data_IF_418684163255
#
_entry.id   IF_418684163255
#
_cell.length_a   1.000
_cell.length_b   1.000
_cell.length_c   1.000
_cell.angle_alpha   90.00
_cell.angle_beta   90.00
_cell.angle_gamma   90.00
#
_symmetry.space_group_name_H-M   'P 1'
#
loop_
_entity.id
_entity.type
_entity.pdbx_description
1 polymer ?
#
# COMPACT_ATOMS: atom_id res chain seq x y z
N UNK A 1 1.53 -6.00 -2.92
CA UNK A 1 1.23 -5.23 -4.32
C UNK A 1 -0.23 -4.99 -4.32
N UNK A 2 -0.94 -3.94 -4.16
CA UNK A 2 -2.24 -3.24 -4.25
C UNK A 2 -2.37 -2.58 -5.42
N UNK A 3 -3.73 -3.17 -6.41
CA UNK A 3 -3.95 -2.33 -7.30
C UNK A 3 -5.25 -1.77 -7.23
N UNK A 4 -5.45 -0.44 -7.05
CA UNK A 4 -6.73 0.36 -6.79
C UNK A 4 -7.64 1.23 -7.48
N UNK A 5 -8.85 0.94 -7.92
CA UNK A 5 -9.23 2.15 -8.67
C UNK A 5 -10.54 2.67 -8.29
N UNK A 6 -10.65 3.94 -8.47
CA UNK A 6 -11.85 4.88 -7.46
C UNK A 6 -12.78 5.65 -8.51
N UNK A 7 -13.85 6.01 -8.63
CA UNK A 7 -14.43 6.25 -9.45
C UNK A 7 -14.13 7.99 -9.84
N UNK A 8 -13.58 8.22 -9.32
CA UNK A 8 -12.69 9.54 -9.72
C UNK A 8 -11.37 9.75 -9.29
N UNK A 9 -10.25 11.25 -9.58
CA UNK A 9 -9.35 11.68 -9.19
C UNK A 9 -9.42 11.99 -8.20
N UNK A 10 -10.61 12.99 -7.49
CA UNK A 10 -10.97 13.33 -6.37
C UNK A 10 -10.69 12.45 -5.54
N UNK A 11 -11.63 11.69 -5.62
CA UNK A 11 -11.34 10.05 -4.60
C UNK A 11 -10.15 9.57 -4.23
N UNK A 12 -9.31 9.49 -5.42
CA UNK A 12 -8.02 9.02 -5.40
C UNK A 12 -6.66 9.92 -4.28
N UNK A 13 -7.66 11.12 -4.99
CA UNK A 13 -6.58 12.32 -3.93
C UNK A 13 -7.00 12.57 -2.89
N UNK A 14 -8.10 12.01 -2.14
CA UNK A 14 -8.22 12.11 -0.83
C UNK A 14 -8.45 10.80 -0.20
N UNK A 15 -8.47 9.77 -0.13
CA UNK A 15 -7.64 8.57 -0.11
C UNK A 15 -6.15 8.65 0.41
N UNK A 16 -5.17 8.86 -0.86
CA UNK A 16 -3.87 9.36 -0.37
C UNK A 16 -3.51 10.73 0.40
N UNK A 17 -4.39 11.70 0.62
CA UNK A 17 -4.39 12.38 1.86
C UNK A 17 -4.32 11.58 3.08
N UNK A 18 -5.71 10.73 3.13
CA UNK A 18 -5.80 10.06 4.30
C UNK A 18 -4.74 9.13 5.14
N UNK A 19 -3.76 8.50 3.62
CA UNK A 19 -2.63 7.76 4.20
C UNK A 19 -1.84 8.27 4.28
N UNK A 20 -1.43 9.79 3.97
CA UNK A 20 -0.43 10.53 4.22
C UNK A 20 -0.34 10.98 5.64
N UNK A 21 -1.77 11.23 6.53
CA UNK A 21 -1.93 12.01 7.66
C UNK A 21 -2.14 10.71 9.02
N UNK A 22 -2.44 9.51 7.92
CA UNK A 22 -3.04 8.84 9.31
C UNK A 22 -2.28 7.53 9.16
N UNK A 23 -1.77 7.25 7.86
CA UNK A 23 -1.29 6.04 8.01
C UNK A 23 0.32 5.54 8.15
N UNK A 24 1.04 6.46 7.62
CA UNK A 24 2.38 6.79 8.01
C UNK A 24 3.07 6.06 9.07
N UNK A 25 2.30 7.00 9.95
CA UNK A 25 2.26 6.75 11.52
C UNK A 25 2.12 5.19 11.76
N UNK A 26 1.10 4.60 11.04
CA UNK A 26 0.65 3.32 11.42
C UNK A 26 2.04 2.05 10.81
N UNK A 27 2.55 2.92 9.88
CA UNK A 27 3.55 2.03 9.41
C UNK A 27 4.91 1.62 10.28
N UNK A 28 5.13 2.71 10.65
CA UNK A 28 5.90 2.80 11.45
C UNK A 28 6.13 2.19 12.77
N UNK A 29 5.07 2.67 13.91
CA UNK A 29 5.04 1.71 15.03
C UNK A 29 3.65 0.27 14.81
N UNK A 30 3.26 0.07 13.76
CA UNK A 30 2.38 -1.03 13.97
C UNK A 30 2.53 -2.35 13.17
N UNK A 31 3.44 -2.23 12.29
CA UNK A 31 3.72 -3.03 10.59
C UNK A 31 4.74 -3.27 10.72
N UNK A 32 5.22 -5.10 10.16
CA UNK A 32 5.76 -5.04 10.21
C UNK A 32 7.05 -4.77 8.48
N UNK A 33 6.35 -3.82 7.78
CA UNK A 33 6.46 -3.49 6.41
C UNK A 33 7.60 -2.84 6.49
N UNK A 34 8.58 -2.81 6.02
CA UNK A 34 10.14 -2.70 5.49
C UNK A 34 10.03 -1.67 4.53
N UNK A 35 9.58 -1.79 3.65
CA UNK A 35 9.27 -0.49 2.43
C UNK A 35 8.00 -0.35 2.04
N UNK A 36 7.46 0.91 1.82
CA UNK A 36 6.52 1.05 0.79
C UNK A 36 6.04 2.23 0.19
N UNK A 37 5.58 2.05 -1.09
CA UNK A 37 5.80 3.30 -1.89
C UNK A 37 4.16 2.90 -2.81
N UNK A 38 3.19 4.38 -2.96
CA UNK A 38 2.73 4.14 -3.58
C UNK A 38 2.43 5.25 -4.91
N UNK A 39 2.27 5.03 -6.00
CA UNK A 39 2.33 5.62 -7.21
C UNK A 39 0.89 5.72 -7.45
N UNK A 40 0.51 7.01 -8.18
CA UNK A 40 -0.54 6.98 -9.21
C UNK A 40 0.04 6.55 -10.54
N UNK A 41 -1.11 5.81 -11.06
CA UNK A 41 -0.66 5.00 -12.42
C UNK A 41 -1.80 5.44 -13.83
N UNK A 42 -2.76 6.42 -13.10
CA UNK A 42 -3.81 6.90 -14.15
C UNK A 42 -4.89 7.76 -13.83
N UNK A 43 -5.70 8.32 -14.21
CA UNK A 43 -6.67 9.06 -13.30
C UNK A 43 -7.36 8.36 -12.41
N UNK A 44 -7.67 8.45 -11.22
CA UNK A 44 -8.04 7.81 -10.07
C UNK A 44 -7.66 6.26 -10.02
N UNK A 45 -6.45 6.01 -10.31
CA UNK A 45 -6.01 4.68 -10.30
C UNK A 45 -4.61 5.06 -9.56
N UNK A 46 -4.17 3.90 -8.50
CA UNK A 46 -3.31 3.94 -7.45
C UNK A 46 -2.25 2.62 -7.43
N UNK A 47 -1.37 2.09 -7.30
CA UNK A 47 -0.80 1.09 -7.01
C UNK A 47 0.11 1.18 -6.00
N UNK A 48 -0.17 0.26 -4.97
CA UNK A 48 0.86 0.91 -3.76
C UNK A 48 1.88 -0.94 -3.57
N UNK A 49 2.75 -0.71 -3.08
CA UNK A 49 4.08 -2.06 -3.30
C UNK A 49 4.43 -1.45 -1.35
N UNK A 50 4.44 -3.06 -0.71
CA UNK A 50 4.61 -3.09 0.01
C UNK A 50 5.83 -4.48 0.09
N UNK A 51 7.09 -3.91 1.27
CA UNK A 51 8.11 -5.17 1.38
C UNK A 51 8.11 -5.45 2.50
N UNK A 52 8.54 -6.68 2.79
CA UNK A 52 8.74 -7.48 4.17
C UNK A 52 10.06 -8.47 4.48
N UNK A 53 10.57 -8.33 5.40
CA UNK A 53 11.76 -9.29 5.31
C UNK A 53 11.21 -10.98 5.14
N UNK A 54 10.09 -11.23 5.36
CA UNK A 54 9.74 -12.72 4.99
C UNK A 54 8.45 -12.73 4.79
N UNK A 55 8.10 -13.74 4.68
CA UNK A 55 7.11 -14.67 4.13
C UNK A 55 5.34 -14.51 5.27
N UNK A 56 6.31 -15.03 6.68
CA UNK A 56 5.29 -14.76 8.07
C UNK A 56 5.24 -13.35 8.35
N UNK A 57 5.98 -12.01 8.10
CA UNK A 57 5.88 -10.82 8.46
C UNK A 57 4.89 -10.32 7.60
N UNK A 58 4.96 -10.91 6.33
CA UNK A 58 3.72 -10.44 5.71
C UNK A 58 2.51 -10.87 5.75
N UNK A 59 2.81 -12.21 6.14
CA UNK A 59 0.94 -12.81 6.25
C UNK A 59 0.41 -12.28 7.74
N UNK A 60 1.16 -12.15 8.78
CA UNK A 60 0.96 -11.67 10.20
C UNK A 60 0.57 -9.67 9.80
N UNK A 61 1.03 -9.68 9.52
CA UNK A 61 0.88 -7.76 8.97
C UNK A 61 -1.04 -7.99 8.06
N UNK A 62 -0.87 -8.65 7.00
CA UNK A 62 -2.16 -9.25 6.28
C UNK A 62 -3.13 -9.44 7.32
N UNK A 63 -2.99 -10.34 7.74
CA UNK A 63 -4.48 -10.54 8.82
C UNK A 63 -4.64 -9.37 9.47
N UNK A 64 -3.58 -9.28 10.33
CA UNK A 64 -4.05 -8.03 10.96
C UNK A 64 -4.66 -6.67 10.50
N UNK A 65 -4.07 -6.62 9.35
CA UNK A 65 -5.06 -5.21 8.87
C UNK A 65 -5.25 -5.06 7.33
N UNK A 66 -5.68 -6.74 6.42
CA UNK A 66 -6.24 -6.16 5.49
C UNK A 66 -7.55 -6.13 5.46
N UNK A 67 -8.47 -6.27 6.69
CA UNK A 67 -9.72 -6.24 6.45
C UNK A 67 -9.64 -4.54 6.96
N UNK A 68 -9.13 -3.97 7.89
CA UNK A 68 -8.74 -1.98 7.62
C UNK A 68 -8.93 -1.65 6.45
N UNK A 69 -8.12 -2.00 5.38
CA UNK A 69 -7.97 -1.71 4.37
C UNK A 69 -8.45 -1.69 3.43
N UNK A 70 -9.73 -2.83 3.33
CA UNK A 70 -10.45 -3.07 2.46
C UNK A 70 -11.92 -2.43 2.58
N UNK A 71 -11.72 -2.00 4.41
CA UNK A 71 -13.05 -0.90 4.49
C UNK A 71 -12.70 0.40 4.20
N UNK A 72 -11.48 0.72 4.29
CA UNK A 72 -11.00 1.88 4.29
C UNK A 72 -10.94 2.41 2.57
N UNK A 73 -10.35 1.47 1.89
CA UNK A 73 -10.77 1.66 0.35
C UNK A 73 -12.31 1.80 -0.30
N UNK A 74 -13.13 0.71 0.92
CA UNK A 74 -14.60 0.97 0.22
C UNK A 74 -15.25 2.21 0.57
N UNK A 75 -14.75 2.73 1.57
CA UNK A 75 -15.14 4.01 2.26
C UNK A 75 -15.09 5.21 1.09
N UNK A 76 -14.23 5.13 0.27
CA UNK A 76 -13.83 6.21 -0.90
C UNK A 76 -14.48 4.90 -2.31
N UNK A 77 -15.13 4.17 -2.45
CA UNK A 77 -15.26 3.60 -3.22
C UNK A 77 -14.78 2.74 -4.41
N UNK A 78 -13.49 2.50 -3.52
CA UNK A 78 -12.61 2.10 -4.75
C UNK A 78 -12.74 0.64 -4.88
N UNK A 79 -12.37 0.35 -5.84
CA UNK A 79 -12.02 -1.49 -6.21
C UNK A 79 -10.41 -1.81 -6.16
N UNK A 80 -10.66 -2.83 -5.47
CA UNK A 80 -9.05 -3.12 -5.25
C UNK A 80 -8.63 -4.79 -5.48
N UNK A 81 -7.58 -4.97 -5.94
CA UNK A 81 -7.11 -6.09 -6.25
C UNK A 81 -5.65 -6.17 -5.42
N UNK A 82 -5.92 -7.10 -5.03
CA UNK A 82 -3.95 -7.65 -4.10
C UNK A 82 -3.60 -8.74 -4.85
N UNK A 83 -2.07 -8.54 -4.75
CA UNK A 83 -0.79 -9.52 -5.14
C UNK A 83 -0.12 -9.76 -4.26
N UNK A 84 0.43 -10.97 -4.21
CA UNK A 84 1.31 -11.21 -3.18
C UNK A 84 2.85 -12.62 -4.08
N UNK A 85 3.84 -11.81 -2.94
CA UNK A 85 4.61 -12.91 -4.07
C UNK A 85 6.14 -13.07 -3.42
N UNK A 86 6.85 -13.74 -3.78
CA UNK A 86 8.58 -13.69 -3.21
C UNK A 86 9.30 -12.98 -4.45
N UNK A 87 9.96 -11.71 -3.46
CA UNK A 87 11.03 -10.91 -4.27
C UNK A 87 11.90 -11.87 -4.91
N UNK A 88 11.97 -12.43 -6.28
CA UNK A 88 13.19 -13.31 -6.95
C UNK A 88 14.27 -12.48 -7.40
N UNK A 89 14.41 -11.18 -7.72
CA UNK A 89 15.39 -10.14 -7.56
C UNK A 89 14.65 -8.66 -6.83
N UNK A 90 15.94 -8.26 -6.54
CA UNK A 90 15.83 -7.03 -6.16
C UNK A 90 17.64 -5.77 -6.69
N UNK A 91 17.30 -4.68 -7.53
CA UNK A 91 18.39 -4.05 -7.72
C UNK A 91 18.29 -2.38 -7.05
N UNK A 92 18.96 -2.12 -6.22
CA UNK A 92 19.14 -1.03 -5.19
C UNK A 92 20.75 -0.30 -5.89
N UNK A 93 20.61 1.24 -6.34
CA UNK A 93 21.74 1.49 -6.47
C UNK A 93 21.50 2.68 -5.38
N UNK A 94 23.18 2.64 -4.84
CA UNK A 94 23.84 3.42 -3.47
C UNK A 94 23.35 4.82 -4.23
N UNK A 95 22.86 5.87 -3.95
CA UNK A 95 23.20 7.03 -4.47
C UNK A 95 23.77 7.88 -3.27
N UNK A 96 25.21 8.25 -3.11
CA UNK A 96 26.03 8.78 -2.76
C UNK A 96 25.62 10.62 -2.81
N UNK A 97 25.10 10.79 -1.54
CA UNK A 97 24.75 11.91 -1.53
C UNK A 97 26.33 13.20 -1.52
#
# INVERSE_FOLDING_TARGET
MVSIKFPSQQKADAFVAMMKTSWLEKLENETLTVEQTVMKTGEGKIVGFGRYNSEEDFLKTSRELRKMWDDFIKSFDGLVEWHSGEVVMQYKRELNS
#
